data_IF_412629374622
#
_entry.id   IF_412629374622
#
_cell.length_a   1.000
_cell.length_b   1.000
_cell.length_c   1.000
_cell.angle_alpha   90.00
_cell.angle_beta   90.00
_cell.angle_gamma   90.00
#
_symmetry.space_group_name_H-M   'P 1'
#
loop_
_entity.id
_entity.type
_entity.pdbx_description
1 polymer ?
#
# COMPACT_ATOMS: atom_id res chain seq x y z
N UNK A 1 11.94 -7.28 39.79
CA UNK A 1 11.17 -7.04 38.38
C UNK A 1 12.27 -7.00 37.53
N UNK A 2 11.76 -8.29 36.39
CA UNK A 2 12.65 -8.54 35.00
C UNK A 2 11.62 -7.28 33.91
N UNK A 3 13.14 -6.61 34.20
CA UNK A 3 12.72 -5.94 32.54
C UNK A 3 13.32 -6.47 31.46
N UNK A 4 12.06 -7.44 30.81
CA UNK A 4 12.16 -7.99 29.16
C UNK A 4 12.76 -6.79 28.46
N UNK A 5 14.03 -7.01 27.89
CA UNK A 5 14.18 -6.01 26.68
C UNK A 5 13.25 -6.19 25.59
N UNK A 6 11.95 -5.51 24.94
CA UNK A 6 11.38 -5.46 24.11
C UNK A 6 12.36 -5.62 22.79
N UNK A 7 12.44 -6.56 22.64
CA UNK A 7 13.21 -7.03 21.30
C UNK A 7 12.53 -5.62 19.96
N UNK A 8 12.93 -4.91 19.65
CA UNK A 8 11.98 -4.11 18.42
C UNK A 8 10.99 -5.13 17.46
N UNK A 9 10.33 -5.50 17.43
CA UNK A 9 9.66 -6.17 15.97
C UNK A 9 10.23 -5.50 14.90
N UNK A 10 11.33 -5.68 14.30
CA UNK A 10 11.32 -5.50 13.03
C UNK A 10 10.70 -5.56 11.80
N UNK A 11 9.34 -5.40 11.24
CA UNK A 11 8.41 -5.77 10.80
C UNK A 11 9.34 -4.83 9.59
N UNK A 12 9.68 -5.93 8.23
CA UNK A 12 9.98 -5.37 6.93
C UNK A 12 9.05 -4.39 6.60
N UNK A 13 9.70 -2.93 6.30
CA UNK A 13 8.99 -1.88 6.11
C UNK A 13 8.82 -1.54 4.70
N UNK A 14 9.70 -2.94 3.69
CA UNK A 14 9.72 -2.45 2.26
C UNK A 14 11.08 -3.02 1.65
N UNK A 15 10.92 -3.83 0.69
CA UNK A 15 12.05 -4.01 -0.47
C UNK A 15 12.77 -2.60 0.04
N UNK A 16 14.01 -2.23 -0.01
CA UNK A 16 14.72 -1.39 -0.74
C UNK A 16 15.82 -1.73 -1.45
N UNK A 17 15.94 -0.66 -2.10
CA UNK A 17 16.69 -0.72 -3.59
C UNK A 17 16.90 -1.14 -4.82
N UNK A 18 15.32 -1.07 -5.02
CA UNK A 18 14.79 -1.56 -6.23
C UNK A 18 14.88 0.04 -6.88
N UNK A 19 14.95 -0.77 -8.27
CA UNK A 19 15.61 0.52 -9.48
C UNK A 19 14.07 1.14 -9.80
N UNK A 20 14.10 2.25 -9.63
CA UNK A 20 12.37 3.08 -9.95
C UNK A 20 12.02 3.62 -11.08
N UNK A 21 10.98 3.07 -11.95
CA UNK A 21 11.02 4.27 -13.00
C UNK A 21 9.55 4.86 -12.91
N UNK A 22 8.81 5.96 -13.01
CA UNK A 22 7.73 6.93 -13.11
C UNK A 22 7.25 7.79 -12.42
N UNK A 23 6.22 8.69 -12.30
CA UNK A 23 5.50 9.68 -11.08
C UNK A 23 5.12 8.54 -10.33
N UNK A 24 5.23 8.79 -9.05
CA UNK A 24 4.46 8.13 -7.65
C UNK A 24 3.37 8.81 -7.89
N UNK A 25 2.64 10.06 -8.09
CA UNK A 25 1.56 10.60 -8.62
C UNK A 25 0.72 10.60 -9.23
N UNK A 26 1.00 9.55 -10.20
CA UNK A 26 0.40 8.99 -11.76
C UNK A 26 -0.20 7.59 -11.27
N UNK A 27 -1.28 7.11 -11.85
CA UNK A 27 -2.03 6.23 -11.66
C UNK A 27 -1.14 5.06 -12.64
N UNK A 28 0.08 5.23 -13.38
CA UNK A 28 0.69 4.00 -14.20
C UNK A 28 1.62 4.07 -13.98
N UNK A 29 1.91 4.68 -12.81
CA UNK A 29 3.14 4.70 -12.07
C UNK A 29 3.02 2.48 -11.49
N UNK A 30 4.17 2.24 -11.73
CA UNK A 30 3.93 0.63 -11.76
C UNK A 30 3.29 -0.30 -10.83
N UNK A 31 4.10 0.25 -9.47
CA UNK A 31 3.56 -0.52 -8.25
C UNK A 31 2.05 -0.23 -7.85
N UNK A 32 1.10 0.73 -8.75
CA UNK A 32 -0.58 0.74 -8.68
C UNK A 32 -1.34 -0.09 -9.51
N UNK A 33 -0.46 -1.03 -10.14
CA UNK A 33 -1.30 -2.47 -11.04
C UNK A 33 -2.33 -2.87 -10.71
N UNK A 34 -2.62 -2.82 -9.06
CA UNK A 34 -3.88 -3.14 -8.49
C UNK A 34 -4.55 -2.03 -7.49
N UNK A 35 -4.15 -1.17 -7.97
CA UNK A 35 -4.45 -0.07 -6.61
C UNK A 35 -6.32 0.33 -6.69
N UNK A 36 -7.30 0.16 -5.94
CA UNK A 36 -8.22 0.97 -5.75
C UNK A 36 -8.09 2.33 -4.49
N UNK A 37 -8.34 3.59 -4.95
CA UNK A 37 -8.74 4.69 -4.31
C UNK A 37 -7.85 5.81 -4.06
N UNK A 38 -7.59 6.32 -3.26
CA UNK A 38 -6.44 7.57 -3.86
C UNK A 38 -5.06 7.94 -3.34
N UNK A 39 -3.86 8.01 -3.83
CA UNK A 39 -2.67 8.34 -3.96
C UNK A 39 -2.40 8.56 -2.80
N UNK A 40 -1.49 8.46 -1.43
CA UNK A 40 -1.10 8.69 -0.77
C UNK A 40 -0.27 9.89 -1.22
N UNK A 41 0.49 9.58 -2.02
CA UNK A 41 1.63 10.49 -3.09
C UNK A 41 1.23 12.17 -3.31
N UNK A 42 -0.10 12.08 -3.28
CA UNK A 42 -0.75 13.44 -3.32
C UNK A 42 -1.23 14.04 -2.49
N UNK A 43 -1.22 13.48 -0.51
CA UNK A 43 -1.60 13.50 0.17
C UNK A 43 -1.00 14.35 1.54
N UNK A 44 0.50 14.30 1.28
CA UNK A 44 1.45 14.91 2.03
C UNK A 44 2.00 13.60 2.46
N UNK A 45 1.54 12.43 2.10
CA UNK A 45 2.45 11.17 2.17
C UNK A 45 3.35 10.76 0.95
N UNK A 46 4.01 9.60 0.84
CA UNK A 46 4.99 8.81 -0.04
C UNK A 46 3.62 7.66 -0.46
N UNK A 47 4.73 7.25 -1.89
CA UNK A 47 3.81 5.94 -1.90
C UNK A 47 4.17 4.61 -0.75
N UNK A 48 5.29 5.19 -0.06
CA UNK A 48 5.40 3.68 0.93
C UNK A 48 5.61 4.73 2.67
N UNK A 49 4.74 5.58 2.61
CA UNK A 49 4.57 6.06 3.73
C UNK A 49 3.08 7.30 3.85
N UNK A 50 2.20 6.56 4.94
CA UNK A 50 1.25 7.59 5.19
C UNK A 50 1.62 8.67 5.37
N UNK A 51 0.33 9.86 4.98
CA UNK A 51 0.73 11.41 5.66
C UNK A 51 0.62 11.78 6.75
N UNK A 52 1.12 12.82 7.38
CA UNK A 52 0.35 12.87 8.67
C UNK A 52 -0.59 13.22 9.56
N UNK A 53 -0.81 12.35 10.48
CA UNK A 53 -1.54 12.43 11.39
C UNK A 53 -3.09 11.03 10.85
N UNK A 54 -2.49 10.38 9.79
CA UNK A 54 -3.31 8.98 9.84
C UNK A 54 -2.75 8.10 10.28
N UNK A 55 -3.09 6.60 10.55
CA UNK A 55 -2.81 5.68 10.75
C UNK A 55 -2.68 4.77 9.60
N UNK A 56 -1.79 3.96 9.56
CA UNK A 56 -1.27 2.90 8.84
C UNK A 56 -2.22 1.63 9.43
N UNK A 57 -2.97 1.16 8.58
CA UNK A 57 -3.23 -0.36 8.75
C UNK A 57 -2.54 -1.32 8.20
N UNK A 58 -2.62 -2.15 9.01
CA UNK A 58 -1.50 -3.46 9.06
C UNK A 58 -1.83 -4.49 7.95
N UNK A 59 -3.59 -4.23 7.86
CA UNK A 59 -3.87 -5.56 7.11
C UNK A 59 -4.25 -4.81 5.90
N UNK A 60 -3.93 -5.62 4.57
CA UNK A 60 -4.04 -5.07 3.26
C UNK A 60 -4.54 -6.21 1.88
N UNK A 61 -4.66 -5.59 0.99
CA UNK A 61 -4.44 -6.39 -0.48
C UNK A 61 -3.71 -6.38 -0.54
N UNK A 62 -3.06 -7.48 -1.78
CA UNK A 62 -2.13 -7.48 -2.39
C UNK A 62 -2.08 -7.72 -4.44
N UNK A 63 -1.29 -6.72 -4.70
CA UNK A 63 -1.18 -6.81 -6.05
C UNK A 63 0.12 -7.78 -6.64
N UNK A 64 0.69 -8.09 -7.37
CA UNK A 64 1.48 -8.98 -7.92
C UNK A 64 1.83 -7.83 -9.31
N UNK A 65 2.56 -6.98 -9.55
CA UNK A 65 3.07 -6.03 -10.01
C UNK A 65 4.15 -6.39 -10.85
N UNK A 66 4.36 -6.03 -12.29
CA UNK A 66 5.60 -6.35 -12.97
C UNK A 66 6.57 -4.93 -13.41
N UNK A 67 7.90 -4.90 -12.58
CA UNK A 67 8.60 -3.80 -12.81
C UNK A 67 9.33 -3.49 -13.98
N UNK A 68 9.00 -2.41 -14.96
CA UNK A 68 9.46 -2.18 -15.94
C UNK A 68 11.14 -2.09 -16.36
N UNK A 69 11.86 -2.08 -15.10
CA UNK A 69 13.25 -1.67 -15.08
C UNK A 69 14.03 -2.86 -15.32
N UNK A 70 13.47 -3.82 -14.56
CA UNK A 70 14.21 -4.80 -14.05
C UNK A 70 13.19 -6.25 -14.60
N UNK A 71 11.98 -5.97 -15.56
CA UNK A 71 11.05 -7.12 -16.21
C UNK A 71 10.79 -7.99 -14.99
N UNK A 72 10.81 -7.76 -13.69
CA UNK A 72 10.49 -8.62 -12.67
C UNK A 72 8.95 -8.29 -12.32
N UNK A 73 8.68 -9.82 -11.75
CA UNK A 73 7.02 -9.65 -11.29
C UNK A 73 7.34 -9.23 -9.13
N UNK A 74 7.02 -8.14 -8.88
CA UNK A 74 6.54 -8.36 -7.03
C UNK A 74 5.30 -8.08 -6.35
N UNK A 75 5.55 -8.43 -5.43
CA UNK A 75 4.50 -8.74 -4.76
C UNK A 75 4.05 -7.29 -3.81
N UNK A 76 2.97 -6.53 -4.34
CA UNK A 76 2.90 -5.15 -3.60
C UNK A 76 1.96 -5.47 -2.56
N UNK A 77 1.97 -4.45 -1.07
CA UNK A 77 0.93 -4.57 0.01
C UNK A 77 0.45 -3.30 -0.42
N UNK A 78 -1.02 -3.18 -0.15
CA UNK A 78 -1.66 -1.94 -0.63
C UNK A 78 -2.33 -1.67 1.02
N UNK A 79 -1.52 -0.80 1.08
CA UNK A 79 -2.23 -0.66 3.05
C UNK A 79 -2.91 0.70 2.50
N UNK A 80 -4.12 0.84 3.52
CA UNK A 80 -4.67 2.47 3.50
C UNK A 80 -4.50 3.24 4.76
N UNK A 81 -4.16 4.22 4.77
CA UNK A 81 -3.98 5.32 5.73
C UNK A 81 -5.38 5.37 5.97
N UNK A 82 -5.63 5.64 7.47
CA UNK A 82 -6.86 5.72 7.86
C UNK A 82 -7.15 6.82 9.24
N UNK A 83 -8.43 7.17 9.59
CA UNK A 83 -8.55 8.08 10.68
C UNK A 83 -8.81 9.85 10.46
N UNK A 84 -8.72 9.56 8.65
CA UNK A 84 -9.04 11.01 8.53
C UNK A 84 -10.36 10.70 7.26
N UNK A 85 -10.42 12.02 7.01
CA UNK A 85 -11.29 12.40 6.01
C UNK A 85 -10.65 11.90 4.72
N UNK A 86 -11.09 11.67 3.82
CA UNK A 86 -10.67 11.36 2.32
C UNK A 86 -9.97 12.15 1.32
N UNK A 87 -8.87 12.23 1.12
CA UNK A 87 -7.97 13.55 0.40
C UNK A 87 -8.95 14.01 -0.88
N UNK A 88 -9.62 13.30 -1.47
CA UNK A 88 -9.81 13.10 -2.74
C UNK A 88 -8.85 14.13 -3.90
N UNK A 89 -7.49 13.51 -3.80
CA UNK A 89 -6.90 14.19 -5.09
C UNK A 89 -6.04 12.32 -5.23
N UNK A 90 -5.85 12.34 -6.98
CA UNK A 90 -5.26 11.25 -7.89
C UNK A 90 -6.03 9.58 -7.47
N UNK A 91 -7.51 10.03 -7.56
CA UNK A 91 -8.17 9.28 -7.41
C UNK A 91 -7.80 7.95 -8.49
N UNK A 92 -7.49 6.58 -8.22
CA UNK A 92 -6.97 5.88 -9.16
C UNK A 92 -7.47 4.11 -8.78
N UNK A 93 -7.40 3.45 -10.17
CA UNK A 93 -8.44 2.78 -10.00
C UNK A 93 -7.89 1.54 -11.15
N UNK A 94 -7.38 0.28 -11.01
CA UNK A 94 -6.50 -0.50 -11.67
C UNK A 94 -6.69 -2.50 -11.03
N UNK A 95 -7.19 -2.78 -11.70
CA UNK A 95 -7.25 -3.96 -11.43
C UNK A 95 -6.77 -5.17 -11.97
N UNK A 96 -5.28 -4.98 -12.46
CA UNK A 96 -4.24 -5.84 -12.69
C UNK A 96 -4.33 -7.05 -11.76
N UNK A 97 -4.86 -8.48 -12.06
CA UNK A 97 -4.68 -9.67 -11.71
C UNK A 97 -5.69 -9.45 -10.31
N UNK A 98 -6.17 -8.74 -10.06
CA UNK A 98 -7.01 -8.44 -9.07
C UNK A 98 -8.02 -10.12 -9.25
N UNK A 99 -8.99 -10.74 -8.21
CA UNK A 99 -9.67 -11.01 -7.59
C UNK A 99 -11.30 -10.62 -7.17
N UNK A 100 -12.60 -11.44 -7.26
CA UNK A 100 -13.64 -11.10 -7.03
C UNK A 100 -13.50 -11.13 -5.61
N UNK A 101 -14.71 -10.35 -4.68
CA UNK A 101 -14.86 -10.59 -3.61
C UNK A 101 -14.65 -11.84 -2.62
N UNK A 102 -14.93 -12.63 -2.83
CA UNK A 102 -14.65 -14.27 -2.09
C UNK A 102 -13.09 -14.67 -2.23
N UNK A 103 -12.38 -14.23 -2.69
CA UNK A 103 -11.25 -14.11 -2.81
C UNK A 103 -9.89 -12.65 -2.52
N UNK A 104 -10.47 -12.37 -0.85
CA UNK A 104 -10.41 -11.11 0.08
C UNK A 104 -9.15 -10.43 -0.38
N UNK A 105 -7.58 -11.33 -0.37
CA UNK A 105 -6.26 -10.65 -0.07
C UNK A 105 -5.90 -10.08 -1.82
N UNK A 106 -6.70 -10.57 -2.60
CA UNK A 106 -6.66 -9.73 -3.92
C UNK A 106 -7.64 -8.83 -4.41
N UNK A 107 -8.69 -8.25 -3.45
CA UNK A 107 -9.75 -7.30 -3.92
C UNK A 107 -9.74 -5.99 -3.08
N UNK A 108 -9.51 -4.90 -3.92
CA UNK A 108 -9.37 -3.50 -3.77
C UNK A 108 -10.33 -2.98 -3.44
N UNK A 109 -11.61 -3.75 -3.48
CA UNK A 109 -12.93 -2.70 -3.29
C UNK A 109 -13.10 -2.67 -1.62
N UNK A 110 -12.49 -3.68 -1.04
CA UNK A 110 -12.99 -3.57 0.47
C UNK A 110 -12.11 -2.44 0.69
N UNK A 111 -12.85 -2.24 2.28
CA UNK A 111 -12.13 -0.84 2.83
C UNK A 111 -11.23 -1.89 3.81
N UNK A 112 -9.93 -1.46 3.46
CA UNK A 112 -8.84 -2.13 4.54
C UNK A 112 -8.12 -1.49 5.43
N UNK A 113 -9.14 -0.66 6.05
CA UNK A 113 -8.45 0.08 7.39
C UNK A 113 -9.12 -1.35 8.95
N UNK A 114 -8.49 -2.42 8.70
CA UNK A 114 -9.03 -3.12 9.63
C UNK A 114 -7.45 -2.79 11.16
N UNK A 115 -7.78 -3.36 11.95
CA UNK A 115 -6.87 -3.16 13.45
C UNK A 115 -5.91 -1.85 13.00
N UNK A 116 -7.17 -0.34 12.41
CA UNK A 116 -6.88 0.89 12.96
C UNK A 116 -7.72 1.57 13.71
N UNK A 117 -7.59 2.92 14.87
CA UNK A 117 -8.96 3.16 15.97
C UNK A 117 -9.56 3.64 14.83
N UNK A 118 -9.73 4.27 13.83
CA UNK A 118 -10.85 4.64 12.95
C UNK A 118 -10.87 3.94 11.73
N UNK A 119 -11.82 3.26 11.16
CA UNK A 119 -12.19 3.20 9.65
C UNK A 119 -11.93 4.21 8.82
N UNK A 120 -12.23 5.47 9.37
CA UNK A 120 -12.06 6.82 8.22
C UNK A 120 -10.90 6.49 7.42
N UNK A 121 -11.58 6.48 5.90
CA UNK A 121 -10.63 6.16 4.71
C UNK A 121 -9.70 7.16 4.26
N UNK A 122 -8.48 7.47 4.17
CA UNK A 122 -7.84 8.81 3.96
C UNK A 122 -7.16 8.74 2.42
N UNK A 123 -6.10 7.82 1.80
CA UNK A 123 -5.43 7.47 0.89
C UNK A 123 -4.89 5.97 1.22
N UNK A 124 -4.53 5.36 0.12
CA UNK A 124 -3.31 4.07 -0.33
C UNK A 124 -2.04 4.30 -0.40
N UNK A 125 -1.38 3.51 0.31
CA UNK A 125 0.17 3.25 -0.05
C UNK A 125 0.08 2.21 -0.79
N UNK A 126 1.67 2.34 -1.37
CA UNK A 126 2.40 0.59 -2.27
C UNK A 126 3.14 0.04 -1.72
N UNK A 127 3.69 -0.43 -1.16
CA UNK A 127 4.71 -1.22 -0.19
C UNK A 127 5.47 -2.83 -1.11
N UNK A 128 6.23 -2.61 -1.57
CA UNK A 128 6.96 -3.50 -2.24
C UNK A 128 7.59 -4.52 -1.25
N UNK A 129 6.74 -5.79 -1.06
CA UNK A 129 7.32 -7.10 -0.17
C UNK A 129 8.53 -7.60 -0.82
N UNK A 130 8.74 -7.95 -2.05
CA UNK A 130 9.74 -8.46 -2.31
C UNK A 130 9.28 -9.11 -4.25
N UNK A 131 10.55 -9.53 -4.55
CA UNK A 131 10.18 -10.69 -6.62
C UNK A 131 9.02 -11.98 -5.60
N UNK A 132 8.42 -11.55 -6.96
CA UNK A 132 7.00 -12.97 -6.63
C UNK A 132 7.71 -14.00 -7.91
N UNK A 133 7.99 -14.87 -7.26
CA UNK A 133 8.82 -16.33 -7.83
C UNK A 133 7.55 -17.19 -8.15
#
# INVERSE_FOLDING_TARGET
>A
MSSLPLLPVARSLGAEGITELGDPKSCDYWRYCAIGGTLCACCGGTEKSCPPGTELSLVTWVGTCRNPVDDKDYLISYNDCCGKTVCSRCSCHRSEREKPFYYQPKNSNILWCFGTESQAYHCTIALVKGEYN
#
